data_IF_494900944679
#
_entry.id   IF_494900944679
#
_cell.length_a   1.000
_cell.length_b   1.000
_cell.length_c   1.000
_cell.angle_alpha   90.00
_cell.angle_beta   90.00
_cell.angle_gamma   90.00
#
_symmetry.space_group_name_H-M   'P 1'
#
loop_
_entity.id
_entity.type
_entity.pdbx_description
1 polymer ?
#
# COMPACT_ATOMS: atom_id res chain seq x y z
N UNK A 1 16.99 8.53 0.69
CA UNK A 1 17.33 7.29 -0.41
C UNK A 1 16.61 6.17 -0.73
N UNK A 2 16.64 5.47 -2.45
CA UNK A 2 15.57 5.02 -3.16
C UNK A 2 16.25 3.06 -2.38
N UNK A 3 14.68 2.94 -1.64
CA UNK A 3 14.59 1.33 -1.15
C UNK A 3 15.66 0.42 -2.24
N UNK A 4 16.10 -0.31 -1.58
CA UNK A 4 16.67 -1.77 -2.31
C UNK A 4 15.62 -2.51 -2.52
N UNK A 5 14.63 -3.02 -1.56
CA UNK A 5 13.67 -4.01 -1.97
C UNK A 5 12.57 -3.34 -1.91
N UNK A 6 11.15 -4.02 -3.31
CA UNK A 6 10.38 -3.57 -3.02
C UNK A 6 9.11 -5.10 -3.32
N UNK A 7 8.42 -4.85 -2.10
CA UNK A 7 7.19 -6.05 -2.14
C UNK A 7 6.27 -5.81 -3.40
N UNK A 8 5.31 -7.23 -3.85
CA UNK A 8 4.55 -6.60 -4.90
C UNK A 8 3.31 -7.62 -4.61
N UNK A 9 2.04 -6.95 -5.17
CA UNK A 9 0.86 -8.06 -5.01
C UNK A 9 0.69 -8.99 -6.47
N UNK A 10 1.88 -9.08 -7.04
CA UNK A 10 1.74 -10.73 -8.16
C UNK A 10 0.83 -12.06 -7.92
N UNK A 11 0.20 -12.27 -7.84
CA UNK A 11 -0.42 -13.55 -7.92
C UNK A 11 0.23 -14.85 -8.54
N UNK A 12 1.23 -14.79 -8.33
CA UNK A 12 2.42 -15.66 -8.90
C UNK A 12 2.60 -16.81 -7.17
N UNK A 13 1.95 -16.69 -6.12
CA UNK A 13 2.08 -17.55 -5.62
C UNK A 13 1.22 -19.21 -5.24
N UNK A 14 1.65 -20.09 -5.08
CA UNK A 14 1.71 -21.58 -5.05
C UNK A 14 0.42 -22.20 -4.14
N UNK A 15 1.49 -21.27 -2.74
CA UNK A 15 0.32 -21.96 -1.45
C UNK A 15 -0.64 -20.57 -1.00
N UNK A 16 -1.31 -20.98 -0.33
CA UNK A 16 -1.90 -19.99 0.82
C UNK A 16 -1.06 -19.12 1.51
N UNK A 17 -0.84 -17.80 1.50
CA UNK A 17 -0.36 -17.10 2.96
C UNK A 17 -0.67 -17.35 4.30
N UNK A 18 0.09 -17.81 5.06
CA UNK A 18 -0.42 -17.76 6.58
C UNK A 18 -1.35 -16.94 7.08
N UNK A 19 -1.45 -15.97 6.18
CA UNK A 19 -1.90 -14.13 6.77
C UNK A 19 -3.30 -14.68 5.82
N UNK A 20 -3.43 -15.06 5.15
CA UNK A 20 -4.56 -14.93 4.22
C UNK A 20 -5.30 -16.06 4.43
N UNK A 21 -6.94 -15.86 4.25
CA UNK A 21 -8.35 -16.80 4.20
C UNK A 21 -8.54 -17.72 2.74
N UNK A 22 -8.01 -17.18 1.59
CA UNK A 22 -8.22 -17.78 0.17
C UNK A 22 -6.49 -17.35 -0.36
N UNK A 23 -6.49 -18.13 -1.72
CA UNK A 23 -5.93 -17.71 -2.53
C UNK A 23 -5.53 -16.79 -3.50
N UNK A 24 -6.84 -15.55 -3.59
CA UNK A 24 -6.69 -14.44 -3.98
C UNK A 24 -6.39 -13.68 -2.80
N UNK A 25 -5.45 -12.94 -2.43
CA UNK A 25 -5.81 -11.46 -1.56
C UNK A 25 -6.12 -10.66 -1.94
N UNK A 26 -6.95 -10.04 -0.86
CA UNK A 26 -8.09 -8.58 -1.61
C UNK A 26 -7.92 -8.28 0.20
N UNK A 27 -8.92 -6.79 -0.17
CA UNK A 27 -8.88 -5.99 1.55
C UNK A 27 -7.83 -6.54 2.01
N UNK A 28 -8.40 -6.81 3.37
CA UNK A 28 -7.42 -6.64 4.73
C UNK A 28 -6.33 -7.89 4.66
N UNK A 29 -6.06 -8.68 3.66
CA UNK A 29 -5.25 -10.03 3.80
C UNK A 29 -3.85 -9.11 3.12
N UNK A 30 -4.27 -8.04 2.17
CA UNK A 30 -3.25 -7.23 1.60
C UNK A 30 -2.54 -6.53 2.83
N UNK A 31 -3.35 -5.73 3.40
CA UNK A 31 -3.12 -5.01 4.27
C UNK A 31 -1.99 -5.70 5.61
N UNK A 32 -2.59 -6.76 6.10
CA UNK A 32 -1.44 -7.89 6.59
C UNK A 32 -0.50 -7.99 5.73
N UNK A 33 0.10 -8.55 4.79
CA UNK A 33 0.69 -8.64 3.91
C UNK A 33 1.76 -7.20 3.64
N UNK A 34 1.20 -6.35 3.46
CA UNK A 34 2.20 -4.99 3.41
C UNK A 34 2.85 -4.71 4.98
N UNK A 35 1.90 -4.84 5.59
CA UNK A 35 2.98 -5.32 7.40
C UNK A 35 3.77 -6.00 7.84
N UNK A 36 3.60 -7.26 7.11
CA UNK A 36 4.56 -8.37 7.45
C UNK A 36 5.56 -8.20 6.35
N UNK A 37 5.77 -7.58 5.09
CA UNK A 37 6.84 -7.17 4.05
C UNK A 37 7.42 -6.42 5.36
N UNK A 38 7.29 -5.16 5.40
CA UNK A 38 7.65 -4.17 6.44
C UNK A 38 8.69 -5.03 7.92
N UNK A 39 7.53 -5.65 8.68
CA UNK A 39 7.45 -5.99 9.71
C UNK A 39 8.90 -7.01 10.09
N UNK A 40 8.65 -7.93 9.32
CA UNK A 40 9.09 -8.96 9.54
C UNK A 40 10.28 -9.51 8.53
N UNK A 41 10.00 -9.37 7.17
CA UNK A 41 10.96 -9.09 6.03
C UNK A 41 11.92 -8.23 6.20
N UNK A 42 11.54 -7.05 6.33
CA UNK A 42 12.72 -5.84 6.55
C UNK A 42 12.42 -5.27 5.00
N UNK A 43 11.49 -5.56 4.26
CA UNK A 43 11.05 -5.17 3.13
C UNK A 43 10.79 -3.46 3.17
N UNK A 44 11.44 -2.73 2.30
CA UNK A 44 11.01 -1.17 2.27
C UNK A 44 10.31 -0.14 1.91
N UNK A 45 9.60 -0.87 0.58
CA UNK A 45 9.03 -0.48 -0.37
C UNK A 45 7.59 -1.55 -0.53
N UNK A 46 6.81 -0.87 -0.51
CA UNK A 46 5.70 -2.01 -1.00
C UNK A 46 4.60 -1.20 -2.34
N UNK A 47 4.26 -2.10 -3.36
CA UNK A 47 3.93 -2.07 -4.66
C UNK A 47 2.82 -1.75 -4.29
N UNK A 48 1.56 -0.89 -4.60
CA UNK A 48 -0.22 -1.34 -4.21
C UNK A 48 -0.09 -1.21 -5.21
N UNK A 49 -1.18 -2.01 -5.89
CA UNK A 49 -1.72 -2.58 -7.36
C UNK A 49 -3.26 -1.71 -7.46
N UNK A 50 -3.54 -1.06 -8.14
CA UNK A 50 -4.18 0.07 -8.24
C UNK A 50 -4.77 -0.84 -10.11
N UNK A 51 -4.35 -1.19 -10.95
CA UNK A 51 -4.68 -1.80 -12.03
C UNK A 51 -4.95 -3.28 -12.02
N UNK A 52 -6.01 -3.71 -12.53
CA UNK A 52 -6.32 -5.14 -12.60
C UNK A 52 -7.01 -5.92 -11.61
N UNK A 53 -7.90 -4.92 -10.42
CA UNK A 53 -8.20 -5.87 -9.58
C UNK A 53 -9.24 -5.16 -8.66
N UNK A 54 -10.03 -4.97 -8.06
CA UNK A 54 -10.76 -4.21 -7.11
C UNK A 54 -9.62 -4.34 -5.63
N UNK A 55 -8.70 -2.96 -5.60
CA UNK A 55 -7.99 -2.31 -4.45
C UNK A 55 -8.50 -1.66 -3.15
N UNK A 56 -8.16 -2.35 -2.05
CA UNK A 56 -7.89 -0.65 -0.44
C UNK A 56 -7.91 0.76 -1.27
N UNK A 57 -8.30 1.26 -1.45
CA UNK A 57 -8.10 2.82 -1.29
C UNK A 57 -7.42 3.36 0.05
N UNK A 58 -7.47 2.48 0.68
CA UNK A 58 -7.70 3.09 2.46
C UNK A 58 -6.21 2.91 2.53
N UNK A 59 -5.65 2.25 2.04
CA UNK A 59 -4.21 1.22 2.86
C UNK A 59 -3.57 1.74 3.88
N UNK A 60 -3.71 3.37 3.48
CA UNK A 60 -2.49 3.88 4.36
C UNK A 60 -3.09 4.09 6.27
N UNK A 61 -4.29 4.76 5.88
CA UNK A 61 -5.28 4.19 7.16
C UNK A 61 -5.09 3.43 7.64
N UNK A 62 -5.52 2.41 7.03
CA UNK A 62 -5.94 0.92 7.61
C UNK A 62 -4.36 0.73 8.50
N UNK A 63 -3.16 0.61 7.79
CA UNK A 63 -2.07 0.49 8.55
C UNK A 63 -1.53 1.32 9.73
N UNK A 64 -1.38 2.48 9.30
CA UNK A 64 -1.42 3.58 10.58
C UNK A 64 -2.63 3.26 11.89
N UNK A 65 -3.96 2.97 11.76
CA UNK A 65 -4.74 2.34 12.50
C UNK A 65 -4.45 1.04 13.32
N UNK A 66 -4.33 0.00 12.54
CA UNK A 66 -4.22 -1.59 12.59
C UNK A 66 -2.40 -1.43 13.33
N UNK A 67 -1.65 -0.95 12.86
CA UNK A 67 -0.17 -1.17 13.56
C UNK A 67 0.35 0.11 13.62
N UNK A 68 -0.33 1.07 14.27
CA UNK A 68 0.18 2.68 14.59
C UNK A 68 1.35 2.46 15.38
N UNK A 69 1.56 1.43 16.26
CA UNK A 69 3.13 0.91 17.44
C UNK A 69 4.49 0.98 16.63
N UNK A 70 4.10 0.22 15.18
CA UNK A 70 5.12 -0.34 14.33
C UNK A 70 5.72 1.11 13.69
N UNK A 71 4.44 2.08 13.05
CA UNK A 71 4.62 2.94 11.90
C UNK A 71 5.22 4.55 13.02
N UNK A 72 5.04 4.32 14.07
CA UNK A 72 5.61 5.50 14.77
C UNK A 72 6.66 5.48 14.91
N UNK A 73 7.67 4.08 15.35
CA UNK A 73 8.97 3.83 14.76
C UNK A 73 9.91 3.99 13.38
N UNK A 74 8.90 3.49 12.44
CA UNK A 74 9.36 3.39 10.97
C UNK A 74 8.18 4.35 10.66
N UNK A 75 8.39 5.50 9.99
CA UNK A 75 7.29 6.37 9.30
C UNK A 75 7.26 5.61 8.06
N UNK A 76 5.90 5.70 7.67
CA UNK A 76 5.65 5.46 6.44
C UNK A 76 5.49 7.00 5.61
N UNK A 77 6.62 6.92 4.13
CA UNK A 77 6.66 8.27 3.54
C UNK A 77 7.99 8.44 3.73
N UNK A 78 9.02 7.90 4.73
CA UNK A 78 10.20 8.57 5.03
C UNK A 78 10.98 7.18 5.02
N UNK A 79 10.50 6.33 6.33
CA UNK A 79 11.56 4.94 6.44
C UNK A 79 10.86 3.88 5.57
N UNK A 80 9.87 4.03 5.20
CA UNK A 80 9.20 3.38 4.63
C UNK A 80 8.29 3.72 2.84
N UNK A 81 8.25 2.74 2.08
CA UNK A 81 7.17 3.88 0.78
C UNK A 81 6.37 2.80 0.53
N UNK A 82 4.55 3.21 -0.50
CA UNK A 82 4.26 2.58 -0.65
C UNK A 82 3.97 3.51 -2.37
N UNK A 83 4.61 2.19 -3.16
CA UNK A 83 4.06 3.32 -4.16
C UNK A 83 2.99 2.12 -5.25
N UNK A 84 2.10 3.03 -5.29
CA UNK A 84 0.85 2.83 -6.44
C UNK A 84 1.04 2.05 -7.70
N UNK A 85 1.13 0.98 -8.55
CA UNK A 85 0.71 0.57 -9.94
C UNK A 85 -0.68 1.36 -10.10
N UNK A 86 -0.91 1.56 -11.10
CA UNK A 86 -2.29 2.28 -11.61
C UNK A 86 -2.01 1.93 -12.93
N UNK A 87 -3.49 2.24 -13.40
CA UNK A 87 -3.83 1.52 -15.18
C UNK A 87 -3.17 2.60 -15.66
N UNK A 88 -2.69 2.13 -17.00
CA UNK A 88 -2.64 2.73 -18.18
C UNK A 88 -4.11 3.38 -19.14
N UNK A 89 -4.39 4.50 -18.81
CA UNK A 89 -5.78 5.01 -19.50
C UNK A 89 -5.73 4.64 -21.01
N UNK A 90 -4.83 4.84 -21.50
CA UNK A 90 -4.48 4.74 -23.43
C UNK A 90 -5.05 2.58 -23.56
N UNK A 91 -4.93 2.01 -22.69
CA UNK A 91 -4.85 0.53 -22.60
C UNK A 91 -6.06 0.27 -22.39
N UNK A 92 -6.02 0.34 -20.32
CA UNK A 92 -7.32 -0.26 -20.41
C UNK A 92 -8.29 0.83 -19.64
N UNK A 93 -9.17 1.02 -20.98
CA UNK A 93 -10.12 1.92 -21.45
C UNK A 93 -11.61 1.97 -20.30
N UNK A 94 -11.98 0.98 -19.86
CA UNK A 94 -13.01 0.56 -18.31
C UNK A 94 -12.38 1.21 -17.67
N UNK A 95 -10.98 1.11 -17.05
CA UNK A 95 -10.59 1.10 -15.64
C UNK A 95 -9.52 2.83 -15.85
N UNK A 96 -10.23 3.52 -17.13
CA UNK A 96 -9.13 4.75 -16.92
C UNK A 96 -9.48 5.66 -16.23
N UNK A 97 -10.23 5.62 -15.36
CA UNK A 97 -10.73 6.79 -14.05
C UNK A 97 -9.99 6.12 -12.69
N UNK A 98 -10.03 5.08 -12.57
CA UNK A 98 -8.92 4.17 -11.82
C UNK A 98 -7.45 5.54 -11.33
N UNK A 99 -6.85 5.91 -12.59
CA UNK A 99 -5.83 7.26 -12.29
C UNK A 99 -6.09 8.16 -11.54
N UNK A 100 -7.20 8.74 -11.37
CA UNK A 100 -7.55 9.88 -11.25
C UNK A 100 -8.38 9.60 -9.71
N UNK A 101 -8.69 8.58 -9.40
CA UNK A 101 -9.46 7.99 -8.04
C UNK A 101 -8.21 7.85 -7.36
N UNK A 102 -6.75 7.33 -7.92
CA UNK A 102 -5.76 6.67 -7.30
C UNK A 102 -4.99 7.98 -6.54
N UNK A 103 -5.09 8.76 -7.92
CA UNK A 103 -4.19 10.18 -7.31
C UNK A 103 -4.99 11.27 -6.55
N UNK A 104 -6.42 11.19 -6.42
CA UNK A 104 -6.97 11.75 -5.27
C UNK A 104 -6.70 11.48 -4.04
N UNK A 105 -6.82 9.90 -4.00
CA UNK A 105 -6.16 9.14 -2.88
C UNK A 105 -5.15 9.83 -1.93
N UNK A 106 -4.31 10.13 -2.75
CA UNK A 106 -2.84 10.55 -2.29
C UNK A 106 -3.16 11.75 -1.20
N UNK A 107 -3.69 12.95 -1.38
CA UNK A 107 -3.21 14.09 -0.99
C UNK A 107 -4.20 13.43 0.87
N UNK A 108 -5.42 12.67 0.55
CA UNK A 108 -6.36 12.26 2.00
C UNK A 108 -5.29 11.13 2.37
N UNK A 109 -4.34 10.94 2.10
CA UNK A 109 -3.12 9.84 2.36
C UNK A 109 -2.70 10.82 3.53
N UNK A 110 -2.06 11.47 2.86
CA UNK A 110 -0.81 12.67 3.14
C UNK A 110 -2.07 13.30 4.81
N UNK A 111 -3.06 13.71 4.64
CA UNK A 111 -4.11 14.19 5.81
C UNK A 111 -4.20 12.71 6.84
N UNK A 112 -4.50 11.75 6.54
CA UNK A 112 -4.47 10.86 7.43
C UNK A 112 -3.17 10.62 8.21
N UNK A 113 -1.78 10.38 7.58
CA UNK A 113 -0.21 10.66 7.81
C UNK A 113 0.04 11.72 8.65
N UNK A 114 -0.60 12.89 8.83
CA UNK A 114 -0.60 14.16 8.76
C UNK A 114 -1.20 14.27 10.47
N UNK A 115 -2.24 13.19 10.86
CA UNK A 115 -3.17 13.33 11.87
C UNK A 115 -2.52 12.61 12.81
N UNK A 116 -1.96 11.67 12.06
CA UNK A 116 -1.61 10.10 12.77
C UNK A 116 0.11 10.74 13.71
N UNK A 117 0.82 10.82 12.49
CA UNK A 117 2.32 11.47 13.31
C UNK A 117 2.58 12.91 14.17
N UNK A 118 1.41 14.06 13.87
CA UNK A 118 1.27 15.23 14.53
C UNK A 118 2.69 15.99 13.46
N UNK A 119 3.10 15.64 12.30
CA UNK A 119 3.58 16.45 11.26
C UNK A 119 3.33 16.13 9.77
N UNK A 120 4.00 16.73 9.04
CA UNK A 120 3.74 17.37 7.41
C UNK A 120 4.63 15.67 6.85
N UNK A 121 3.96 15.12 6.64
CA UNK A 121 4.86 13.31 5.90
C UNK A 121 3.73 13.43 5.07
N UNK A 122 4.42 12.78 3.65
CA UNK A 122 3.45 11.90 2.51
C UNK A 122 3.80 10.77 2.32
N UNK A 123 3.07 9.95 2.66
CA UNK A 123 3.07 8.66 2.62
C UNK A 123 3.78 8.12 1.40
N UNK A 124 2.56 8.23 -0.02
CA UNK A 124 2.91 8.14 -1.34
C UNK A 124 3.34 9.40 -1.49
N UNK A 125 4.48 9.61 -2.63
CA UNK A 125 4.91 10.62 -3.25
C UNK A 125 5.89 10.33 -4.54
#
# INVERSE_FOLDING_TARGET
>A
MIPRTMSTQHPDNVFIPFFAHESSLGGEDEVVEAFYAFSVLGVEEQMWDFEGKEVDEFVVKKLLEKYGSFFKKRKLGRDLRITPRVPNPSVEKAEAKLLLETLESIPRSADYAKLFYGEEIAPIF
#
